data_IF_595191758647
#
_entry.id   IF_595191758647
#
_cell.length_a   1.000
_cell.length_b   1.000
_cell.length_c   1.000
_cell.angle_alpha   90.00
_cell.angle_beta   90.00
_cell.angle_gamma   90.00
#
_symmetry.space_group_name_H-M   'P 1'
#
loop_
_entity.id
_entity.type
_entity.pdbx_description
1 polymer ?
#
# COMPACT_ATOMS: atom_id res chain seq x y z
N UNK A 1 23.12 -28.48 25.70
CA UNK A 1 23.45 -29.18 24.51
C UNK A 1 21.67 -28.36 23.34
N UNK A 2 22.44 -27.58 22.72
CA UNK A 2 21.12 -27.01 21.57
C UNK A 2 21.13 -27.59 20.64
N UNK A 3 19.79 -28.10 20.24
CA UNK A 3 19.67 -28.32 19.30
C UNK A 3 18.29 -27.38 18.52
N UNK A 4 18.48 -26.31 17.82
CA UNK A 4 17.48 -25.23 16.95
C UNK A 4 17.27 -26.07 16.31
N UNK A 5 15.86 -26.55 15.77
CA UNK A 5 14.99 -27.27 15.02
C UNK A 5 14.68 -25.59 14.12
N UNK A 6 15.48 -25.46 13.27
CA UNK A 6 15.41 -24.88 11.90
C UNK A 6 14.30 -25.71 11.47
N UNK A 7 12.78 -25.15 11.27
CA UNK A 7 11.82 -25.70 10.77
C UNK A 7 11.53 -24.70 9.08
N UNK A 8 12.34 -25.32 7.86
CA UNK A 8 12.02 -25.15 6.57
C UNK A 8 10.78 -25.16 6.02
N UNK A 9 9.58 -24.13 6.64
CA UNK A 9 8.34 -24.12 6.02
C UNK A 9 8.57 -24.44 4.59
N UNK A 10 8.84 -25.73 3.99
CA UNK A 10 8.57 -26.11 2.09
C UNK A 10 7.27 -25.14 1.82
N UNK A 11 7.09 -24.33 0.95
CA UNK A 11 6.00 -24.01 0.41
C UNK A 11 6.76 -25.32 -1.12
N UNK A 12 5.42 -25.91 -1.08
CA UNK A 12 5.20 -26.78 -2.42
C UNK A 12 3.97 -26.04 -3.20
N UNK A 13 4.59 -25.19 -3.84
CA UNK A 13 4.45 -24.38 -5.19
C UNK A 13 4.29 -25.81 -6.57
N UNK A 14 2.27 -26.52 -6.94
CA UNK A 14 2.36 -26.80 -7.85
C UNK A 14 3.22 -26.48 -9.24
N UNK A 15 3.95 -27.12 -9.55
CA UNK A 15 4.85 -26.61 -10.69
C UNK A 15 4.28 -25.63 -11.67
N UNK A 16 5.13 -24.48 -11.90
CA UNK A 16 5.75 -23.65 -13.05
C UNK A 16 4.30 -22.86 -13.32
N UNK A 17 4.12 -21.72 -12.54
CA UNK A 17 3.76 -20.63 -13.03
C UNK A 17 4.32 -19.48 -12.50
N UNK A 18 5.60 -19.61 -12.52
CA UNK A 18 6.46 -18.48 -12.06
C UNK A 18 6.25 -17.18 -12.72
N UNK A 19 5.48 -16.49 -13.12
CA UNK A 19 5.34 -15.18 -13.68
C UNK A 19 6.69 -14.42 -13.15
N UNK A 20 7.45 -13.69 -14.01
CA UNK A 20 8.41 -12.98 -13.62
C UNK A 20 8.30 -11.76 -12.49
N UNK A 21 9.33 -11.64 -11.28
CA UNK A 21 9.17 -10.73 -10.44
C UNK A 21 9.34 -9.20 -11.69
N UNK A 22 8.31 -8.64 -11.62
CA UNK A 22 7.94 -7.53 -12.45
C UNK A 22 9.01 -6.07 -11.80
N UNK A 23 9.24 -6.23 -10.05
CA UNK A 23 9.79 -5.41 -9.42
C UNK A 23 10.14 -5.44 -7.58
N UNK A 24 10.08 -4.38 -7.23
CA UNK A 24 10.50 -4.79 -5.45
C UNK A 24 9.39 -3.88 -4.84
N UNK A 25 9.28 -3.82 -3.53
CA UNK A 25 8.68 -2.48 -2.55
C UNK A 25 9.89 -1.92 -2.48
N UNK A 26 9.67 -0.41 -2.29
CA UNK A 26 10.88 0.59 -2.32
C UNK A 26 11.43 0.39 -0.65
N UNK A 27 12.84 0.30 -0.28
CA UNK A 27 13.85 -0.27 0.95
C UNK A 27 14.46 0.52 1.53
N UNK A 28 15.12 2.14 1.03
CA UNK A 28 15.55 3.02 1.01
C UNK A 28 14.64 3.69 1.17
N UNK A 29 14.51 3.90 3.25
CA UNK A 29 14.44 4.96 3.64
C UNK A 29 14.66 6.43 3.26
N UNK A 30 13.56 7.43 2.76
CA UNK A 30 13.42 8.51 2.78
C UNK A 30 12.69 9.80 3.27
N UNK A 31 12.89 11.12 2.60
CA UNK A 31 11.66 11.89 3.52
C UNK A 31 10.35 12.37 2.73
N UNK A 32 10.15 11.79 1.45
CA UNK A 32 8.74 12.08 0.73
C UNK A 32 7.60 12.73 1.36
N UNK A 33 7.35 11.54 2.16
CA UNK A 33 6.20 11.50 3.33
C UNK A 33 6.12 13.22 4.00
N UNK A 34 7.65 13.71 3.97
CA UNK A 34 7.33 15.12 4.47
C UNK A 34 6.65 16.26 3.62
N UNK A 35 6.89 15.69 2.46
CA UNK A 35 6.29 16.65 1.44
C UNK A 35 4.54 16.65 1.10
N UNK A 36 4.11 15.40 1.16
CA UNK A 36 2.40 14.85 1.49
C UNK A 36 2.27 13.91 1.54
N UNK A 37 1.26 13.68 2.45
CA UNK A 37 0.93 13.03 3.18
C UNK A 37 0.05 11.88 2.24
N UNK A 38 -0.72 10.61 2.72
CA UNK A 38 -1.93 10.16 2.18
C UNK A 38 -2.52 10.66 1.09
N UNK A 39 -2.80 11.59 0.37
CA UNK A 39 -3.10 12.63 -0.86
C UNK A 39 -3.99 11.75 -1.46
N UNK A 40 -5.30 11.36 -0.10
CA UNK A 40 -6.49 10.32 -1.16
C UNK A 40 -7.10 11.00 -2.47
N UNK A 41 -7.50 12.59 -2.20
CA UNK A 41 -8.08 13.04 -3.45
C UNK A 41 -7.10 13.15 -4.20
N UNK A 42 -6.09 13.77 -3.97
CA UNK A 42 -4.66 14.07 -5.42
C UNK A 42 -4.84 12.50 -6.13
N UNK A 43 -4.59 11.54 -5.40
CA UNK A 43 -4.19 10.17 -6.01
C UNK A 43 -5.13 9.48 -6.80
N UNK A 44 -6.63 10.08 -6.69
CA UNK A 44 -7.96 9.70 -7.24
C UNK A 44 -7.97 10.97 -8.47
N UNK A 45 -7.51 11.96 -8.59
CA UNK A 45 -7.59 13.13 -9.89
C UNK A 45 -6.33 12.60 -10.79
N UNK A 46 -5.11 11.80 -9.74
CA UNK A 46 -3.58 11.65 -10.67
C UNK A 46 -4.25 9.95 -11.69
N UNK A 47 -5.08 9.35 -11.14
CA UNK A 47 -5.90 8.18 -11.41
C UNK A 47 -6.19 8.44 -12.81
N UNK A 48 -7.35 9.49 -12.72
CA UNK A 48 -8.81 9.80 -13.41
C UNK A 48 -8.05 10.62 -14.74
N UNK A 49 -6.96 11.32 -14.41
CA UNK A 49 -6.38 12.16 -15.17
C UNK A 49 -5.29 11.65 -16.50
N UNK A 50 -4.06 11.27 -15.43
CA UNK A 50 -3.09 10.53 -16.56
C UNK A 50 -3.64 10.35 -17.45
N UNK A 51 -2.94 10.36 -19.01
CA UNK A 51 -2.96 9.74 -19.89
C UNK A 51 -2.05 9.78 -20.39
N UNK A 52 -1.40 8.39 -21.55
CA UNK A 52 -0.02 8.00 -21.87
C UNK A 52 0.15 8.93 -23.20
N UNK A 53 -0.73 9.79 -23.96
CA UNK A 53 -0.51 10.88 -24.88
C UNK A 53 0.45 12.55 -24.47
N UNK A 54 -0.05 12.15 -23.00
CA UNK A 54 0.49 13.49 -22.54
C UNK A 54 2.50 13.34 -22.37
N UNK A 55 3.01 14.16 -22.49
CA UNK A 55 4.50 13.95 -22.42
C UNK A 55 4.93 14.57 -21.38
N UNK A 56 6.48 13.13 -20.78
CA UNK A 56 6.56 13.69 -18.92
C UNK A 56 6.70 15.22 -19.01
N UNK A 57 7.30 15.91 -19.64
CA UNK A 57 7.88 17.68 -19.41
C UNK A 57 6.27 18.44 -19.70
N UNK A 58 5.90 17.68 -20.23
CA UNK A 58 4.33 18.99 -20.27
C UNK A 58 3.27 18.28 -19.27
N UNK A 59 3.40 17.30 -19.36
CA UNK A 59 2.18 16.66 -17.92
C UNK A 59 1.76 17.60 -16.85
N UNK A 60 2.77 18.22 -16.05
CA UNK A 60 2.78 19.60 -15.01
C UNK A 60 2.33 20.51 -15.76
N UNK A 61 2.19 21.22 -16.51
CA UNK A 61 1.36 22.24 -17.40
C UNK A 61 0.24 21.85 -17.89
N UNK A 62 0.02 20.54 -18.21
CA UNK A 62 -1.83 20.03 -18.45
C UNK A 62 -1.97 19.73 -17.26
N UNK A 63 -1.45 19.38 -16.38
CA UNK A 63 -2.32 19.23 -15.19
C UNK A 63 -2.73 20.42 -14.48
N UNK A 64 -1.63 21.57 -14.53
CA UNK A 64 -2.40 22.93 -13.89
C UNK A 64 -3.41 23.37 -14.56
N UNK A 65 -3.51 22.98 -15.90
CA UNK A 65 -3.99 23.95 -16.99
C UNK A 65 -5.28 23.34 -16.70
N UNK A 66 -5.69 22.30 -16.57
CA UNK A 66 -6.69 21.29 -16.54
C UNK A 66 -7.69 21.41 -15.06
N UNK A 67 -6.73 21.94 -14.01
CA UNK A 67 -6.96 21.67 -12.53
C UNK A 67 -7.15 20.65 -12.29
N UNK A 68 -6.09 19.12 -12.62
CA UNK A 68 -6.16 18.23 -11.96
C UNK A 68 -6.57 18.30 -10.64
N UNK A 69 -5.46 18.92 -9.61
CA UNK A 69 -5.51 18.86 -8.24
C UNK A 69 -6.29 20.16 -7.71
N UNK A 70 -7.28 20.72 -8.99
CA UNK A 70 -8.27 22.01 -8.53
C UNK A 70 -7.26 23.17 -8.22
N UNK A 71 -7.75 24.47 -7.43
CA UNK A 71 -7.02 25.50 -7.11
C UNK A 71 -5.52 25.96 -6.60
N UNK A 72 -4.40 24.99 -7.64
CA UNK A 72 -3.02 24.97 -7.00
C UNK A 72 -2.40 25.64 -7.61
N UNK A 73 -1.66 26.15 -6.90
CA UNK A 73 -0.05 26.90 -7.49
C UNK A 73 0.81 25.86 -8.18
N UNK A 74 1.08 26.33 -9.45
CA UNK A 74 1.94 25.43 -10.34
C UNK A 74 3.25 24.96 -9.47
N UNK A 75 3.66 25.53 -8.64
CA UNK A 75 4.51 24.79 -7.73
C UNK A 75 3.98 23.51 -6.90
N UNK A 76 2.90 23.42 -6.34
CA UNK A 76 2.27 22.05 -5.65
C UNK A 76 1.82 21.37 -6.41
N UNK A 77 1.20 21.75 -7.60
CA UNK A 77 1.05 20.69 -9.03
C UNK A 77 2.05 20.02 -8.84
N UNK A 78 3.26 20.38 -9.35
CA UNK A 78 4.77 19.76 -9.66
C UNK A 78 4.57 18.53 -8.28
N UNK A 79 4.69 18.76 -7.24
CA UNK A 79 5.23 18.83 -5.69
C UNK A 79 4.21 16.97 -6.29
N UNK A 80 2.84 17.63 -6.43
CA UNK A 80 1.97 16.47 -6.44
C UNK A 80 2.31 15.18 -7.16
N UNK A 81 2.66 16.01 -8.28
CA UNK A 81 2.34 15.01 -9.67
C UNK A 81 4.07 13.93 -9.32
N UNK A 82 5.16 14.40 -9.00
CA UNK A 82 6.14 13.97 -8.25
C UNK A 82 5.92 12.71 -7.37
N UNK A 83 4.82 12.85 -6.55
CA UNK A 83 4.60 12.20 -5.32
C UNK A 83 3.47 10.91 -5.63
N UNK A 84 2.61 11.45 -6.86
CA UNK A 84 1.66 10.15 -7.26
C UNK A 84 2.81 9.35 -8.61
N UNK A 85 3.24 9.99 -9.20
CA UNK A 85 4.35 9.49 -10.30
C UNK A 85 5.31 8.34 -9.72
N UNK A 86 5.89 9.02 -8.28
CA UNK A 86 6.59 7.82 -7.67
C UNK A 86 5.70 6.66 -6.78
N UNK A 87 4.58 7.24 -6.00
CA UNK A 87 3.61 6.07 -5.79
C UNK A 87 3.18 5.24 -7.17
N UNK A 88 3.01 5.66 -8.28
CA UNK A 88 1.92 4.78 -9.44
C UNK A 88 2.95 4.24 -10.05
N UNK A 89 3.48 4.96 -10.98
CA UNK A 89 4.17 4.67 -12.26
C UNK A 89 5.41 3.84 -12.07
N UNK A 90 6.04 3.96 -10.34
CA UNK A 90 6.30 2.72 -10.54
C UNK A 90 6.09 1.29 -10.61
N UNK A 91 4.94 0.97 -10.50
CA UNK A 91 3.95 -0.24 -10.56
C UNK A 91 3.09 -0.27 -11.78
N UNK A 92 3.64 -0.13 -13.38
CA UNK A 92 2.69 0.26 -14.56
C UNK A 92 1.25 -0.19 -14.48
N UNK A 93 1.41 -1.47 -14.37
CA UNK A 93 0.57 -2.54 -14.35
C UNK A 93 -0.79 -1.86 -13.48
N UNK A 94 -0.44 -1.43 -12.58
CA UNK A 94 -1.32 -1.20 -11.25
C UNK A 94 -1.99 0.10 -11.56
N UNK A 95 -0.67 1.28 -11.77
CA UNK A 95 -1.34 2.21 -12.45
C UNK A 95 -2.41 2.21 -13.50
N UNK A 96 -2.45 1.33 -14.87
CA UNK A 96 -3.01 0.92 -15.78
C UNK A 96 -4.53 0.72 -15.13
N UNK A 97 -4.61 -0.40 -14.87
CA UNK A 97 -6.03 -0.97 -14.21
C UNK A 97 -6.70 0.06 -13.66
N UNK A 98 -5.93 1.00 -12.64
CA UNK A 98 -6.49 2.08 -11.98
C UNK A 98 -7.03 3.08 -12.81
N UNK A 99 -6.35 3.37 -13.61
CA UNK A 99 -7.05 4.60 -14.61
C UNK A 99 -8.11 3.82 -15.25
N UNK A 100 -8.89 2.43 -15.83
CA UNK A 100 -9.69 1.96 -16.34
C UNK A 100 -10.65 2.14 -15.19
N UNK A 101 -10.18 1.02 -13.80
CA UNK A 101 -11.29 0.72 -12.40
C UNK A 101 -11.57 2.15 -11.85
N UNK A 102 -11.21 3.09 -11.77
CA UNK A 102 -11.69 4.49 -11.12
C UNK A 102 -12.48 4.16 -10.59
N UNK A 103 -11.90 2.99 -8.80
CA UNK A 103 -12.81 2.89 -7.84
C UNK A 103 -13.27 4.21 -6.72
N UNK A 104 -15.06 3.82 -7.17
CA UNK A 104 -15.88 4.77 -6.71
C UNK A 104 -16.43 4.53 -5.13
N UNK A 105 -16.19 3.21 -4.99
CA UNK A 105 -16.23 3.16 -3.03
C UNK A 105 -14.85 4.11 -2.14
N UNK A 106 -15.31 4.56 -1.32
CA UNK A 106 -14.52 5.35 -0.85
C UNK A 106 -12.85 4.91 0.43
N UNK A 107 -13.79 3.42 0.56
CA UNK A 107 -13.13 2.27 1.54
C UNK A 107 -11.88 1.77 0.25
N UNK A 108 -12.41 1.23 -0.97
CA UNK A 108 -11.57 0.57 -1.54
C UNK A 108 -10.32 1.59 -2.51
N UNK A 109 -11.12 3.28 -2.57
CA UNK A 109 -10.03 4.08 -2.78
C UNK A 109 -8.87 3.75 -1.55
N UNK A 110 -9.48 4.37 -0.30
CA UNK A 110 -8.46 4.05 1.16
C UNK A 110 -7.56 3.48 1.25
N UNK A 111 -8.13 2.02 0.79
CA UNK A 111 -7.16 0.79 0.86
C UNK A 111 -5.79 1.15 0.14
N UNK A 112 -6.18 1.29 -1.18
CA UNK A 112 -4.81 1.25 -2.97
C UNK A 112 -4.38 2.25 -2.08
N UNK A 113 -4.49 3.50 -1.44
CA UNK A 113 -3.79 4.60 -1.37
C UNK A 113 -2.66 4.06 -0.46
N UNK A 114 -3.41 3.79 0.95
CA UNK A 114 -2.50 3.16 1.78
C UNK A 114 -1.35 2.33 1.44
N UNK A 115 -1.83 1.42 0.57
CA UNK A 115 -0.69 0.32 -0.04
C UNK A 115 0.34 0.81 -0.94
N UNK A 116 -0.04 1.42 -1.40
CA UNK A 116 0.73 2.33 -2.70
C UNK A 116 1.83 3.23 -1.92
N UNK A 117 1.27 3.82 -0.72
CA UNK A 117 2.28 4.60 0.07
C UNK A 117 3.21 3.30 0.51
N UNK A 118 2.88 2.60 1.29
CA UNK A 118 3.32 1.39 2.02
C UNK A 118 4.55 1.01 1.03
N UNK A 119 4.02 0.32 -0.34
CA UNK A 119 4.89 -0.30 -1.48
C UNK A 119 6.24 1.07 -1.56
N UNK A 120 5.95 1.94 -1.51
CA UNK A 120 7.08 3.34 -2.13
C UNK A 120 7.70 3.93 -0.98
N UNK A 121 6.92 4.11 0.40
CA UNK A 121 7.80 4.55 1.34
C UNK A 121 7.97 3.27 2.88
N UNK A 122 9.28 3.18 3.17
CA UNK A 122 9.53 1.62 3.88
C UNK A 122 9.42 2.33 5.25
N UNK A 123 9.30 3.41 5.66
CA UNK A 123 9.09 3.75 6.61
C UNK A 123 7.84 3.94 7.16
N UNK A 124 6.78 4.48 6.14
CA UNK A 124 6.03 4.30 6.42
C UNK A 124 5.03 2.46 6.36
N UNK A 125 5.56 2.17 5.94
CA UNK A 125 5.16 0.81 5.96
C UNK A 125 5.61 0.23 7.21
N UNK A 126 6.73 0.36 7.74
CA UNK A 126 7.68 -0.27 9.19
C UNK A 126 6.71 0.13 10.38
N UNK A 127 6.35 1.47 10.17
CA UNK A 127 5.11 2.46 11.18
C UNK A 127 3.56 1.47 11.05
N UNK A 128 3.04 1.81 9.67
CA UNK A 128 1.64 0.62 9.71
C UNK A 128 1.62 -0.65 10.19
N UNK A 129 2.43 -1.20 9.59
CA UNK A 129 2.25 -2.47 9.54
C UNK A 129 3.55 -3.58 10.50
N UNK A 130 3.96 -3.24 11.36
CA UNK A 130 4.30 -3.68 12.48
C UNK A 130 4.72 -2.71 13.69
N UNK A 131 4.94 -1.31 13.91
CA UNK A 131 4.68 -0.81 15.12
C UNK A 131 3.19 -0.56 15.64
N UNK A 132 2.48 -0.26 14.44
CA UNK A 132 1.39 0.38 14.97
C UNK A 132 0.48 -1.01 15.08
N UNK A 133 0.38 -2.40 14.03
CA UNK A 133 0.23 -3.65 14.34
C UNK A 133 0.76 -4.09 15.73
N UNK A 134 2.18 -4.04 16.05
CA UNK A 134 2.22 -4.73 17.87
C UNK A 134 1.65 -3.31 18.68
N UNK A 135 1.42 -2.28 18.56
CA UNK A 135 0.93 -1.36 19.21
C UNK A 135 -0.40 -1.60 19.60
N UNK A 136 -1.16 -1.89 19.06
CA UNK A 136 -2.65 -2.84 18.88
C UNK A 136 -2.84 -3.89 19.97
N UNK A 137 -1.93 -4.87 20.51
CA UNK A 137 -1.84 -5.29 21.74
C UNK A 137 -1.41 -5.46 22.85
N UNK A 138 -1.69 -3.73 23.20
CA UNK A 138 -1.22 -2.95 24.43
C UNK A 138 -3.05 -2.97 25.00
N UNK A 139 -2.83 -3.01 25.99
CA UNK A 139 -3.85 -2.57 27.11
C UNK A 139 -4.93 -1.24 26.54
N UNK A 140 -4.06 -0.32 26.23
CA UNK A 140 -4.12 1.04 26.03
C UNK A 140 -3.89 1.03 24.24
N UNK A 141 -4.09 0.71 23.29
CA UNK A 141 -4.23 0.84 22.24
C UNK A 141 -3.85 2.65 21.44
N UNK A 142 -2.99 3.13 22.18
CA UNK A 142 -2.72 4.08 21.51
C UNK A 142 -1.37 5.01 20.66
N UNK A 143 -1.23 5.91 19.80
CA UNK A 143 -0.20 6.48 19.46
C UNK A 143 -0.12 8.15 19.57
N UNK A 144 0.86 8.63 19.93
CA UNK A 144 1.10 10.18 19.63
C UNK A 144 2.52 9.76 18.90
N UNK A 145 2.75 11.55 18.83
CA UNK A 145 4.25 11.93 18.10
C UNK A 145 5.08 11.76 19.05
N UNK A 146 5.29 11.80 20.45
CA UNK A 146 6.57 11.12 21.36
C UNK A 146 6.54 10.02 21.18
N UNK A 147 5.76 9.32 21.25
CA UNK A 147 5.75 7.42 21.32
C UNK A 147 6.55 7.22 19.83
N UNK A 148 5.90 8.15 18.70
CA UNK A 148 5.93 8.19 16.99
C UNK A 148 7.93 8.14 16.98
N UNK A 149 8.07 9.85 17.51
CA UNK A 149 9.83 9.67 17.49
C UNK A 149 10.53 8.97 18.39
N UNK A 150 10.19 8.70 19.73
CA UNK A 150 10.76 7.26 20.08
C UNK A 150 11.04 5.86 19.05
N UNK A 151 10.30 5.58 19.02
CA UNK A 151 10.42 4.22 17.83
C UNK A 151 11.13 4.82 16.70
N UNK A 152 11.00 6.05 15.96
CA UNK A 152 11.81 6.20 14.92
C UNK A 152 12.73 6.14 15.16
N UNK A 153 13.71 6.47 16.64
CA UNK A 153 14.90 7.00 16.82
C UNK A 153 15.80 5.96 16.95
N UNK A 154 14.76 4.07 17.37
CA UNK A 154 15.27 2.80 17.00
C UNK A 154 15.57 2.56 15.77
N UNK A 155 14.54 2.68 15.23
CA UNK A 155 14.32 2.08 13.71
C UNK A 155 15.76 2.99 12.92
N UNK A 156 15.80 4.17 13.06
CA UNK A 156 16.86 5.05 11.96
C UNK A 156 18.13 4.85 11.95
N UNK A 157 18.69 4.67 13.32
CA UNK A 157 19.72 4.85 13.97
C UNK A 157 20.81 6.01 14.22
N UNK A 158 20.24 7.38 14.45
CA UNK A 158 20.67 8.23 14.08
C UNK A 158 20.65 9.23 12.88
N UNK A 159 20.38 8.18 11.81
CA UNK A 159 19.91 8.80 10.56
C UNK A 159 19.64 10.33 10.34
N UNK A 160 18.89 11.32 10.91
CA UNK A 160 17.75 12.36 10.64
C UNK A 160 17.99 12.90 12.32
N UNK A 161 18.05 13.82 12.48
CA UNK A 161 18.11 14.89 13.39
C UNK A 161 16.77 15.25 14.26
N UNK A 162 16.55 15.63 15.11
CA UNK A 162 15.50 15.85 15.90
C UNK A 162 14.55 16.82 15.34
N UNK A 163 14.38 17.41 14.97
CA UNK A 163 13.98 18.49 13.84
C UNK A 163 12.87 17.70 12.77
N UNK A 164 13.70 17.30 12.33
CA UNK A 164 13.25 16.59 10.57
C UNK A 164 12.53 15.37 11.20
N UNK A 165 12.95 14.85 12.59
CA UNK A 165 12.05 13.11 12.84
C UNK A 165 10.70 13.46 13.68
N UNK A 166 10.50 14.97 14.18
CA UNK A 166 9.08 15.66 14.64
C UNK A 166 8.43 15.85 13.67
N UNK A 167 8.76 16.06 12.38
CA UNK A 167 7.97 16.70 10.87
C UNK A 167 7.55 14.85 10.65
N UNK A 168 8.70 14.16 10.41
CA UNK A 168 8.41 12.80 9.91
C UNK A 168 7.33 12.20 10.52
N UNK A 169 7.25 12.04 11.82
CA UNK A 169 6.26 11.85 12.76
C UNK A 169 5.34 12.15 12.88
N UNK A 170 5.10 13.72 12.61
CA UNK A 170 3.61 14.55 12.14
C UNK A 170 3.50 13.71 10.90
N UNK A 171 3.95 13.58 10.08
CA UNK A 171 3.72 13.38 8.56
C UNK A 171 2.78 12.28 9.00
N UNK A 172 3.69 11.00 9.44
CA UNK A 172 3.41 9.35 9.66
C UNK A 172 1.92 9.34 10.24
N UNK A 173 1.64 10.13 11.27
CA UNK A 173 0.41 10.19 11.94
C UNK A 173 -0.70 10.82 11.56
N UNK A 174 -0.67 11.79 10.70
CA UNK A 174 -1.15 12.18 9.35
C UNK A 174 -2.00 11.10 8.72
N UNK A 175 -0.63 10.91 8.01
CA UNK A 175 -1.16 9.92 6.78
C UNK A 175 -1.99 8.06 7.24
N UNK A 176 -1.70 8.10 8.65
CA UNK A 176 -2.13 6.91 8.93
C UNK A 176 -3.66 7.41 9.83
N UNK A 177 -3.63 8.57 10.28
CA UNK A 177 -5.50 8.76 10.43
C UNK A 177 -5.98 9.19 9.33
N UNK A 178 -5.25 9.77 8.20
CA UNK A 178 -6.65 9.46 6.85
C UNK A 178 -6.46 8.30 6.74
N UNK A 179 -5.64 7.29 6.46
CA UNK A 179 -5.57 5.77 6.36
C UNK A 179 -6.73 4.80 7.16
N UNK A 180 -7.42 6.02 7.89
CA UNK A 180 -8.30 5.26 8.99
C UNK A 180 -7.63 4.32 9.93
N UNK A 181 -5.98 3.97 10.23
CA UNK A 181 -5.57 3.47 11.00
C UNK A 181 -5.97 3.97 12.50
N UNK A 182 -5.91 5.21 13.01
CA UNK A 182 -6.03 5.80 14.17
C UNK A 182 -7.25 7.00 14.17
N UNK A 183 -7.61 7.62 15.06
CA UNK A 183 -8.65 8.50 15.28
C UNK A 183 -8.07 9.96 14.67
N UNK A 184 -8.86 10.77 14.72
CA UNK A 184 -8.45 12.60 14.81
C UNK A 184 -8.13 13.21 15.70
N UNK A 185 -7.26 13.89 15.95
CA UNK A 185 -6.38 14.42 17.13
C UNK A 185 -5.28 15.03 17.50
N UNK A 186 -5.06 15.89 17.97
CA UNK A 186 -3.49 16.61 18.62
C UNK A 186 -2.93 15.78 19.38
N UNK A 187 -3.40 14.76 20.03
CA UNK A 187 -2.72 14.21 21.20
C UNK A 187 -2.61 12.66 20.81
N UNK A 188 -2.96 12.22 22.10
CA UNK A 188 -2.74 10.13 21.99
C UNK A 188 -4.14 10.26 20.89
N UNK A 189 -3.67 8.88 19.83
CA UNK A 189 -4.81 8.62 19.00
C UNK A 189 -4.91 6.95 19.24
N UNK A 190 -6.05 7.09 19.35
CA UNK A 190 -6.67 5.35 19.67
C UNK A 190 -6.18 4.75 18.40
N UNK A 191 -5.98 3.45 18.23
CA UNK A 191 -5.85 2.60 17.13
C UNK A 191 -7.33 2.19 16.37
N UNK A 192 -7.28 1.75 15.04
CA UNK A 192 -8.04 1.86 14.69
C UNK A 192 -8.22 0.74 13.46
N UNK A 193 -8.72 -0.10 13.00
CA UNK A 193 -8.74 -1.12 11.68
C UNK A 193 -9.96 -0.32 10.56
N UNK A 194 -9.36 0.14 9.47
CA UNK A 194 -10.28 0.56 8.44
C UNK A 194 -11.04 -0.05 7.45
N UNK A 195 -12.04 -0.09 6.98
CA UNK A 195 -12.83 -0.79 6.52
C UNK A 195 -12.07 -1.76 5.49
N UNK A 196 -12.00 -3.20 4.96
CA UNK A 196 -10.92 -3.68 3.61
C UNK A 196 -12.00 -4.22 3.11
N UNK A 197 -12.30 -3.87 1.46
CA UNK A 197 -13.22 -3.84 0.27
C UNK A 197 -12.43 -5.24 0.00
N UNK A 198 -13.37 -6.26 -1.23
CA UNK A 198 -12.46 -7.49 -1.29
C UNK A 198 -12.27 -7.24 -2.58
N UNK A 199 -12.44 -6.02 -3.63
CA UNK A 199 -11.92 -5.46 -4.77
C UNK A 199 -10.64 -5.44 -3.93
N UNK A 200 -10.43 -4.31 -3.23
CA UNK A 200 -9.23 -4.14 -2.77
C UNK A 200 -8.41 -4.44 -2.18
N UNK A 201 -8.61 -5.70 -1.31
CA UNK A 201 -8.13 -6.87 -0.90
C UNK A 201 -7.22 -7.70 -2.71
N UNK A 202 -8.05 -7.61 -3.36
CA UNK A 202 -7.92 -8.50 -4.30
C UNK A 202 -6.96 -8.16 -5.23
N UNK A 203 -7.30 -6.64 -4.99
CA UNK A 203 -5.80 -5.74 -5.78
C UNK A 203 -4.57 -5.87 -5.38
N UNK A 204 -4.41 -5.73 -4.16
CA UNK A 204 -3.30 -5.90 -3.44
C UNK A 204 -2.50 -7.26 -3.47
N UNK A 205 -3.46 -8.26 -3.84
CA UNK A 205 -2.55 -9.57 -3.78
C UNK A 205 -2.60 -10.08 -4.90
N UNK A 206 -3.45 -9.57 -6.07
CA UNK A 206 -2.66 -9.40 -7.56
C UNK A 206 -1.33 -8.44 -7.94
N UNK A 207 -1.43 -7.66 -7.21
CA UNK A 207 -0.12 -6.73 -7.37
C UNK A 207 1.09 -7.45 -6.80
N UNK A 208 0.93 -7.97 -5.26
CA UNK A 208 2.10 -8.37 -4.39
C UNK A 208 2.51 -9.73 -5.25
N UNK A 209 1.54 -10.37 -5.98
CA UNK A 209 2.01 -11.71 -6.93
C UNK A 209 3.26 -11.17 -7.47
N UNK A 210 3.28 -10.03 -8.16
CA UNK A 210 4.56 -9.97 -9.36
C UNK A 210 5.64 -9.31 -8.11
N UNK A 211 6.05 -8.79 -7.07
CA UNK A 211 6.79 -8.36 -6.53
C UNK A 211 7.27 -9.20 -5.51
N UNK A 212 8.71 -8.59 -5.68
CA UNK A 212 9.49 -9.02 -4.83
C UNK A 212 9.58 -8.34 -3.18
N UNK A 213 8.82 -8.64 -1.91
CA UNK A 213 8.78 -7.79 -0.79
C UNK A 213 8.86 -8.83 0.51
N UNK A 214 8.59 -8.36 1.75
CA UNK A 214 9.61 -8.66 2.67
C UNK A 214 8.05 -9.72 3.67
N UNK A 215 8.84 -11.24 3.75
CA UNK A 215 7.16 -11.76 4.03
C UNK A 215 6.84 -12.58 3.32
N UNK A 216 5.51 -13.51 3.75
CA UNK A 216 4.55 -14.41 2.44
C UNK A 216 3.61 -13.46 2.24
N UNK A 217 2.43 -14.25 1.43
CA UNK A 217 1.28 -13.45 1.23
C UNK A 217 0.54 -13.42 2.45
N UNK A 218 0.44 -14.62 2.92
CA UNK A 218 -0.10 -14.22 4.17
C UNK A 218 0.43 -13.16 5.76
N UNK A 219 1.94 -13.42 5.60
CA UNK A 219 2.15 -12.34 6.62
C UNK A 219 3.53 -11.56 6.28
N UNK A 220 2.71 -9.99 6.07
CA UNK A 220 3.77 -9.43 5.27
C UNK A 220 2.50 -8.22 6.00
N UNK A 221 3.64 -7.05 6.00
CA UNK A 221 3.12 -5.56 6.38
C UNK A 221 1.90 -5.30 6.05
N UNK A 222 1.97 -5.09 4.78
CA UNK A 222 0.57 -4.62 3.98
C UNK A 222 -1.19 -5.01 4.48
N UNK A 223 -1.48 -6.45 4.72
CA UNK A 223 -2.42 -7.26 5.53
C UNK A 223 -1.84 -7.03 7.23
N UNK A 224 -0.95 -6.89 7.57
CA UNK A 224 -1.32 -6.60 9.01
C UNK A 224 -1.80 -5.19 9.15
N UNK A 225 -0.61 -4.44 8.47
CA UNK A 225 -1.47 -2.74 8.39
C UNK A 225 -3.14 -2.77 8.41
N UNK A 226 -3.62 -3.51 8.06
CA UNK A 226 -5.33 -3.05 8.30
C UNK A 226 -5.75 -4.14 8.91
N UNK A 227 -5.15 -4.86 10.01
CA UNK A 227 -5.91 -6.24 10.95
C UNK A 227 -5.89 -7.82 10.06
N UNK A 228 -5.84 -7.90 9.03
CA UNK A 228 -5.84 -9.09 7.87
C UNK A 228 -4.70 -9.98 9.07
N UNK A 229 -5.00 -10.99 9.75
CA UNK A 229 -4.09 -11.72 10.21
C UNK A 229 -4.38 -13.27 10.60
N UNK A 230 -3.55 -13.92 9.89
CA UNK A 230 -4.06 -15.47 10.45
C UNK A 230 -5.14 -15.94 9.93
N UNK A 231 -6.07 -16.40 10.55
CA UNK A 231 -7.48 -17.38 10.80
C UNK A 231 -8.65 -15.70 9.64
N UNK A 232 -8.67 -14.31 10.37
CA UNK A 232 -9.07 -13.11 9.42
C UNK A 232 -8.94 -13.60 8.13
N UNK A 233 -7.69 -13.38 7.90
CA UNK A 233 -6.97 -13.31 6.39
C UNK A 233 -7.52 -14.57 5.43
N UNK A 234 -7.05 -15.69 6.11
CA UNK A 234 -7.75 -16.83 5.13
C UNK A 234 -9.47 -16.81 4.84
N UNK A 235 -10.35 -16.90 6.08
CA UNK A 235 -11.58 -16.26 5.83
C UNK A 235 -11.94 -15.44 5.14
N UNK A 236 -11.33 -14.64 4.58
CA UNK A 236 -11.07 -13.80 3.59
C UNK A 236 -11.05 -14.31 1.97
N UNK A 237 -10.15 -15.14 1.77
CA UNK A 237 -8.96 -15.22 0.75
C UNK A 237 -10.11 -16.07 0.10
N UNK A 238 -10.97 -17.12 1.35
CA UNK A 238 -11.46 -18.60 0.76
C UNK A 238 -12.57 -17.97 0.33
N UNK A 239 -13.01 -16.72 0.16
CA UNK A 239 -14.41 -16.02 -1.17
C UNK A 239 -13.62 -14.87 -1.76
N UNK A 240 -12.69 -14.40 -1.72
CA UNK A 240 -11.86 -13.58 -2.12
C UNK A 240 -12.11 -14.05 -3.51
N UNK A 241 -12.60 -13.09 -4.83
CA UNK A 241 -12.92 -12.72 -6.27
C UNK A 241 -11.56 -13.76 -7.06
N UNK A 242 -11.27 -14.12 -7.92
CA UNK A 242 -9.94 -14.55 -8.71
C UNK A 242 -8.83 -15.06 -7.81
N UNK A 243 -8.85 -15.63 -6.98
CA UNK A 243 -8.32 -16.05 -5.77
C UNK A 243 -8.79 -17.51 -5.12
N UNK A 244 -8.27 -18.90 -5.27
CA UNK A 244 -8.75 -19.36 -4.44
C UNK A 244 -7.22 -20.30 -3.74
N UNK A 245 -7.96 -20.15 -2.32
CA UNK A 245 -6.91 -20.47 -1.18
C UNK A 245 -7.66 -22.11 -0.74
N UNK A 246 -6.52 -22.79 -0.22
CA UNK A 246 -6.85 -23.94 0.76
C UNK A 246 -5.94 -23.86 1.53
N UNK A 247 -6.41 -24.83 2.73
CA UNK A 247 -5.37 -24.88 4.11
C UNK A 247 -5.63 -26.14 4.74
N UNK A 248 -4.62 -27.18 3.99
CA UNK A 248 -4.59 -28.38 4.72
C UNK A 248 -3.68 -28.70 6.34
N UNK A 249 -3.88 -28.50 7.51
CA UNK A 249 -3.00 -28.32 8.20
C UNK A 249 -2.06 -27.04 8.18
N UNK A 250 -0.45 -27.56 8.63
CA UNK A 250 0.22 -26.17 8.14
C UNK A 250 0.31 -25.95 7.28
N UNK A 251 -0.45 -26.55 6.11
CA UNK A 251 0.07 -26.44 4.51
C UNK A 251 -0.84 -25.41 3.73
N UNK A 252 -0.54 -24.91 3.30
CA UNK A 252 -1.49 -23.65 2.42
C UNK A 252 -1.58 -23.53 0.79
N UNK A 253 -2.36 -23.71 0.04
CA UNK A 253 -2.38 -23.71 -1.48
C UNK A 253 -2.54 -22.27 -1.93
N UNK A 254 -2.05 -21.44 -2.73
CA UNK A 254 -2.35 -20.81 -3.47
C UNK A 254 -2.63 -20.17 -4.72
N UNK A 255 -4.09 -20.39 -5.60
CA UNK A 255 -4.38 -20.84 -6.51
C UNK A 255 -4.98 -18.92 -7.15
N UNK A 256 -4.31 -19.43 -8.64
CA UNK A 256 -5.11 -17.72 -9.50
C UNK A 256 -5.89 -18.14 -10.64
N UNK A 257 -7.42 -17.54 -10.40
CA UNK A 257 -8.09 -17.43 -11.68
C UNK A 257 -7.84 -17.24 -12.57
N UNK A 258 -7.23 -15.86 -12.69
CA UNK A 258 -6.32 -14.79 -13.84
C UNK A 258 -4.70 -14.67 -13.91
N UNK A 259 -4.03 -14.71 -14.82
CA UNK A 259 -2.74 -14.89 -14.81
C UNK A 259 -1.89 -13.43 -14.60
N UNK A 260 -2.59 -12.49 -14.03
CA UNK A 260 -2.03 -11.22 -14.34
C UNK A 260 -3.40 -10.20 -13.52
N UNK A 261 -3.06 -9.08 -12.89
CA UNK A 261 -3.94 -7.70 -12.60
C UNK A 261 -4.19 -7.50 -13.50
N UNK A 262 -4.28 -7.59 -14.87
CA UNK A 262 -5.16 -7.06 -15.92
C UNK A 262 -6.19 -7.88 -16.30
N UNK A 263 -5.71 -8.84 -16.44
CA UNK A 263 -6.79 -9.82 -16.21
C UNK A 263 -8.24 -10.16 -15.46
N UNK A 264 -7.00 -9.90 -14.11
CA UNK A 264 -8.46 -10.11 -13.20
C UNK A 264 -9.43 -8.58 -13.28
N UNK A 265 -8.66 -7.79 -13.43
CA UNK A 265 -9.73 -6.27 -13.44
C UNK A 265 -10.57 -6.69 -14.58
N UNK A 266 -10.24 -7.12 -15.83
CA UNK A 266 -11.47 -7.37 -16.76
C UNK A 266 -11.79 -8.16 -16.22
N UNK A 267 -12.15 -9.36 -15.63
CA UNK A 267 -13.09 -10.23 -15.53
C UNK A 267 -14.07 -9.74 -14.42
N UNK A 268 -13.41 -9.97 -13.39
CA UNK A 268 -14.07 -9.38 -11.99
C UNK A 268 -14.39 -8.01 -11.63
N UNK A 269 -13.60 -6.89 -12.15
CA UNK A 269 -14.17 -5.73 -12.52
C UNK A 269 -15.46 -5.20 -13.37
N UNK A 270 -15.52 -6.15 -14.47
CA UNK A 270 -16.02 -6.20 -15.94
C UNK A 270 -15.57 -4.88 -16.52
N UNK A 271 -14.23 -4.26 -16.60
CA UNK A 271 -13.69 -3.50 -17.07
C UNK A 271 -13.31 -3.75 -18.66
N UNK A 272 -14.04 -2.88 -19.57
CA UNK A 272 -13.74 -3.12 -20.82
C UNK A 272 -12.54 -1.64 -21.53
N UNK A 273 -10.82 -2.85 -22.08
CA UNK A 273 -10.17 -1.48 -22.78
C UNK A 273 -9.17 -2.21 -23.64
N UNK A 274 -9.03 -1.79 -24.71
CA UNK A 274 -8.28 -2.49 -25.67
C UNK A 274 -6.87 -2.41 -25.02
N UNK A 275 -5.82 -2.70 -25.10
CA UNK A 275 -4.58 -2.76 -25.10
C UNK A 275 -3.64 -2.09 -26.16
N UNK A 276 -3.67 -0.80 -25.87
CA UNK A 276 -3.36 0.00 -26.43
C UNK A 276 -2.14 -0.53 -27.36
N UNK A 277 -1.95 -0.49 -28.02
CA UNK A 277 0.03 -1.47 -28.85
C UNK A 277 0.69 -0.10 -28.90
#
# INVERSE_FOLDING_TARGET
MKTALELHKRETAPASDTMPVQGTDVREFHTRLLRTSLALEECRAYWEQIRPDIPYDQCAVVAFEERWFGNKSMARVRELLATCRHRFDTYPMALAVLRHWRPSDPATRLNICHWHLQLTDPLYRAFTGRFLAQRRLHPQPTVDRDVTVRWMQHVLDGRWGSATLIRIATSLLTSATAAGLCSQGNGARSLKYPQVTDEALAYLFYVLRHLSFEGTLLENPYVASVGLTEGLLEQRLRRLPGVAFQRMGELWDFGWHYPDLTAWARHELALSWEDGA
#
